data_IF_580255785761
#
_entry.id   IF_580255785761
#
_cell.length_a   1.000
_cell.length_b   1.000
_cell.length_c   1.000
_cell.angle_alpha   90.00
_cell.angle_beta   90.00
_cell.angle_gamma   90.00
#
_symmetry.space_group_name_H-M   'P 1'
#
loop_
_entity.id
_entity.type
_entity.pdbx_description
1 polymer ?
#
# COMPACT_ATOMS: atom_id res chain seq x y z
N UNK A 1 -3.91 6.81 22.31
CA UNK A 1 -4.72 7.94 22.55
C UNK A 1 -5.93 7.46 22.69
N UNK A 2 -6.60 6.91 22.31
CA UNK A 2 -8.21 6.53 22.56
C UNK A 2 -8.41 5.70 23.87
N UNK A 3 -7.51 4.52 24.40
CA UNK A 3 -7.69 4.59 25.72
C UNK A 3 -7.19 5.25 26.64
N UNK A 4 -6.28 6.53 26.90
CA UNK A 4 -6.14 7.44 27.63
C UNK A 4 -7.01 8.71 27.79
N UNK A 5 -8.05 9.01 26.62
CA UNK A 5 -8.58 9.92 26.60
C UNK A 5 -10.11 9.02 27.38
N UNK A 6 -10.64 7.79 27.17
CA UNK A 6 -11.40 7.16 27.53
C UNK A 6 -11.43 7.16 29.57
N UNK A 7 -10.00 6.51 29.56
CA UNK A 7 -9.77 6.88 31.20
C UNK A 7 -9.65 8.07 32.03
N UNK A 8 -9.50 9.56 30.83
CA UNK A 8 -9.47 10.60 31.39
C UNK A 8 -10.99 10.75 31.77
N UNK A 9 -11.65 10.20 30.86
CA UNK A 9 -13.19 10.57 30.94
C UNK A 9 -14.16 9.60 31.80
N UNK A 10 -12.89 8.73 31.96
CA UNK A 10 -13.91 7.78 33.06
C UNK A 10 -13.76 8.43 34.67
N UNK A 11 -12.53 9.49 35.35
CA UNK A 11 -12.20 9.55 35.92
C UNK A 11 -12.69 10.81 36.43
N UNK A 12 -12.96 11.81 35.35
CA UNK A 12 -13.67 12.98 35.43
C UNK A 12 -14.99 12.82 35.61
N UNK A 13 -15.82 11.37 35.29
CA UNK A 13 -16.87 11.38 35.61
C UNK A 13 -16.91 10.29 36.49
N UNK A 14 -16.31 10.01 37.48
CA UNK A 14 -16.22 9.70 38.87
C UNK A 14 -16.80 7.80 38.56
N UNK A 15 -16.84 7.26 37.65
CA UNK A 15 -16.95 5.94 37.45
C UNK A 15 -18.15 5.99 36.73
N UNK A 16 -18.86 7.13 36.30
CA UNK A 16 -20.25 7.30 35.56
C UNK A 16 -20.03 6.15 34.23
N UNK A 17 -18.80 6.52 33.16
CA UNK A 17 -18.60 5.65 32.40
C UNK A 17 -18.11 4.66 32.78
N UNK A 18 -18.64 3.38 32.20
CA UNK A 18 -17.53 2.23 32.30
C UNK A 18 -16.29 2.32 32.28
N UNK A 19 -15.41 1.62 32.94
CA UNK A 19 -14.02 1.57 33.22
C UNK A 19 -13.42 1.29 32.19
N UNK A 20 -12.19 2.15 31.11
CA UNK A 20 -11.96 1.41 29.89
C UNK A 20 -11.39 0.14 30.15
N UNK A 21 -11.71 -0.89 29.48
CA UNK A 21 -10.92 -2.05 28.99
C UNK A 21 -9.44 -1.79 27.72
N UNK A 22 -8.58 -2.46 28.47
CA UNK A 22 -7.20 -2.73 27.45
C UNK A 22 -7.36 -3.38 26.55
N UNK A 23 -7.96 -3.48 25.11
CA UNK A 23 -7.61 -4.60 24.50
C UNK A 23 -6.47 -5.14 23.81
N UNK A 24 -5.48 -5.69 24.26
CA UNK A 24 -4.40 -6.13 23.58
C UNK A 24 -4.11 -6.24 21.99
N UNK A 25 -5.49 -7.35 21.74
CA UNK A 25 -5.28 -7.62 20.47
C UNK A 25 -5.49 -6.80 19.69
N UNK A 26 -5.81 -5.49 19.63
CA UNK A 26 -6.38 -4.44 18.96
C UNK A 26 -5.31 -3.00 19.13
N UNK A 27 -4.38 -3.23 19.66
CA UNK A 27 -3.15 -2.22 20.16
C UNK A 27 -2.05 -1.86 19.11
N UNK A 28 -1.56 -0.93 18.88
CA UNK A 28 -1.06 -0.60 17.87
C UNK A 28 0.77 -1.48 18.76
N UNK A 29 1.14 -1.96 17.39
CA UNK A 29 2.52 -2.59 18.13
C UNK A 29 3.61 -2.19 18.76
N UNK A 30 3.94 -2.30 19.80
CA UNK A 30 5.29 -1.99 20.20
C UNK A 30 6.08 -1.10 19.48
N UNK A 31 6.99 0.10 19.65
CA UNK A 31 7.94 0.42 19.45
C UNK A 31 9.39 0.31 20.60
N UNK A 32 9.76 -0.03 19.74
CA UNK A 32 11.40 -0.64 20.80
C UNK A 32 11.95 0.71 20.13
N UNK A 33 12.36 2.13 21.23
CA UNK A 33 12.85 3.02 21.24
C UNK A 33 14.42 2.51 21.47
N UNK A 34 15.22 3.37 20.07
CA UNK A 34 16.65 3.04 19.76
C UNK A 34 17.45 3.52 21.75
N UNK A 35 18.30 2.69 21.61
CA UNK A 35 19.51 2.67 23.12
C UNK A 35 18.69 2.62 23.85
N UNK A 36 17.23 2.34 23.86
CA UNK A 36 16.19 2.48 25.36
C UNK A 36 16.21 1.30 25.21
N UNK A 37 15.35 0.05 24.56
CA UNK A 37 14.88 -0.65 24.29
C UNK A 37 15.31 -1.91 22.85
N UNK A 38 16.56 -1.07 21.82
CA UNK A 38 16.67 -1.75 20.65
C UNK A 38 17.24 -1.07 20.58
N UNK A 39 18.98 -1.98 20.31
CA UNK A 39 20.12 -1.38 19.61
C UNK A 39 20.33 -2.63 18.11
N UNK A 40 21.12 -2.02 17.03
CA UNK A 40 21.64 -2.92 16.08
C UNK A 40 22.83 -3.68 16.61
N UNK A 41 23.22 -4.90 16.41
CA UNK A 41 23.67 -5.74 16.16
C UNK A 41 24.99 -5.05 15.66
N UNK A 42 25.93 -5.76 15.93
CA UNK A 42 27.90 -5.45 15.15
C UNK A 42 27.73 -5.48 13.68
N UNK A 43 28.11 -4.52 13.09
CA UNK A 43 28.92 -4.12 11.80
C UNK A 43 28.57 -4.96 10.80
N UNK A 44 27.98 -5.49 9.80
CA UNK A 44 28.07 -6.69 8.94
C UNK A 44 27.21 -7.80 9.60
N UNK A 45 26.74 -7.83 10.89
CA UNK A 45 25.67 -9.21 11.77
C UNK A 45 24.69 -8.98 11.04
N UNK A 46 23.52 -9.82 11.26
CA UNK A 46 22.24 -9.92 10.62
C UNK A 46 21.71 -10.14 12.02
N UNK A 47 21.74 -9.47 12.62
CA UNK A 47 21.60 -9.53 14.32
C UNK A 47 21.00 -8.03 15.18
N UNK A 48 19.87 -8.31 16.26
CA UNK A 48 19.44 -7.06 16.74
C UNK A 48 19.49 -7.19 18.16
N UNK A 49 19.59 -6.34 19.42
CA UNK A 49 19.28 -6.54 20.65
C UNK A 49 17.88 -6.14 20.94
N UNK A 50 16.95 -6.67 21.36
CA UNK A 50 15.62 -6.00 21.80
C UNK A 50 15.53 -6.52 23.49
N UNK A 51 15.19 -5.24 24.21
CA UNK A 51 15.03 -5.46 25.41
C UNK A 51 13.65 -5.93 25.98
N UNK A 52 13.64 -7.19 26.58
CA UNK A 52 12.62 -7.82 26.51
C UNK A 52 12.06 -8.42 27.84
N UNK A 53 11.10 -8.30 28.33
CA UNK A 53 10.64 -8.75 30.21
C UNK A 53 10.63 -10.16 29.92
N UNK A 54 10.91 -10.80 30.67
CA UNK A 54 11.02 -12.24 30.89
C UNK A 54 9.79 -12.61 32.00
N UNK A 55 9.06 -12.00 32.42
CA UNK A 55 7.89 -11.95 33.50
C UNK A 55 8.62 -11.54 35.09
N UNK A 56 10.18 -11.40 34.96
CA UNK A 56 10.60 -10.44 36.12
C UNK A 56 11.40 -9.80 36.33
N UNK A 57 12.20 -9.47 35.11
CA UNK A 57 13.07 -8.32 34.84
C UNK A 57 13.14 -8.18 32.73
N UNK A 58 13.41 -6.48 32.95
CA UNK A 58 13.67 -6.28 31.75
C UNK A 58 15.38 -6.72 30.96
N UNK A 59 14.93 -7.58 29.91
CA UNK A 59 16.54 -8.25 29.62
C UNK A 59 17.05 -8.00 28.57
N UNK A 60 18.48 -7.84 27.68
CA UNK A 60 18.83 -7.54 26.35
C UNK A 60 18.84 -8.72 25.75
N UNK A 61 17.52 -9.00 24.93
CA UNK A 61 17.83 -10.55 24.08
C UNK A 61 18.40 -10.50 22.84
N UNK A 62 19.45 -10.73 22.22
CA UNK A 62 19.83 -11.41 20.43
C UNK A 62 18.53 -11.67 19.99
N UNK A 63 18.36 -11.29 18.78
CA UNK A 63 17.90 -11.67 17.80
C UNK A 63 18.26 -11.67 16.80
N UNK A 64 18.34 -13.08 15.62
CA UNK A 64 18.80 -13.14 13.93
C UNK A 64 17.77 -12.35 13.43
N UNK A 65 18.00 -11.85 12.90
CA UNK A 65 16.86 -11.25 11.38
C UNK A 65 17.53 -11.78 10.40
N UNK A 66 16.74 -11.92 9.27
CA UNK A 66 16.72 -12.56 7.87
C UNK A 66 17.39 -12.26 7.37
N UNK A 67 18.45 -12.71 6.79
CA UNK A 67 19.79 -12.44 5.86
C UNK A 67 18.91 -11.47 4.55
N UNK A 68 18.31 -11.82 3.83
CA UNK A 68 17.63 -10.79 2.95
C UNK A 68 17.41 -9.94 3.13
N UNK A 69 16.35 -10.08 4.30
CA UNK A 69 15.79 -8.69 4.51
C UNK A 69 17.02 -7.08 5.14
N UNK A 70 17.95 -7.72 5.57
CA UNK A 70 19.35 -6.95 5.91
C UNK A 70 19.53 -6.65 5.07
N UNK A 71 19.94 -7.65 3.87
CA UNK A 71 20.86 -7.21 2.38
C UNK A 71 20.33 -6.11 2.07
N UNK A 72 19.22 -6.84 1.30
CA UNK A 72 18.23 -5.26 0.82
C UNK A 72 17.71 -4.24 1.91
N UNK A 73 17.84 -4.35 3.06
CA UNK A 73 18.05 -2.74 3.85
C UNK A 73 19.54 -1.80 3.41
N UNK A 74 20.67 -2.87 3.72
CA UNK A 74 21.78 -2.24 3.75
C UNK A 74 22.24 -1.82 1.97
N UNK A 75 21.62 -2.04 1.20
CA UNK A 75 21.71 -2.21 -0.45
C UNK A 75 20.72 -1.01 -0.48
N UNK A 76 19.37 -0.86 0.08
CA UNK A 76 18.57 0.28 -0.70
C UNK A 76 18.58 1.47 0.40
N UNK A 77 18.76 1.45 1.76
CA UNK A 77 18.59 2.03 2.65
C UNK A 77 19.20 2.93 3.56
N UNK A 78 20.72 1.75 3.34
CA UNK A 78 22.13 2.76 4.02
C UNK A 78 22.08 4.43 3.86
N UNK A 79 22.47 4.74 4.77
CA UNK A 79 22.83 6.41 4.84
C UNK A 79 21.60 7.18 5.60
N UNK A 80 20.33 6.56 5.43
CA UNK A 80 19.00 7.25 5.27
C UNK A 80 18.32 6.54 6.93
N UNK A 81 17.94 8.06 7.53
CA UNK A 81 17.21 8.09 9.06
C UNK A 81 16.18 6.95 8.89
N UNK A 82 16.36 5.70 9.83
CA UNK A 82 15.21 4.97 10.05
C UNK A 82 15.07 5.25 11.44
N UNK A 83 13.21 5.38 11.77
CA UNK A 83 13.06 4.97 12.79
C UNK A 83 13.15 4.58 13.91
N UNK A 84 13.07 4.64 15.33
CA UNK A 84 12.39 3.19 16.13
C UNK A 84 11.72 2.11 15.55
N UNK A 85 12.47 1.07 15.46
CA UNK A 85 11.51 -0.59 14.62
C UNK A 85 10.10 -0.16 16.02
N UNK A 86 9.10 -1.10 14.89
CA UNK A 86 7.87 -1.42 15.79
C UNK A 86 8.14 -3.04 15.62
N UNK A 87 7.42 -4.39 16.55
CA UNK A 87 7.54 -4.98 16.62
C UNK A 87 5.95 -5.62 15.90
N UNK A 88 5.77 -6.53 15.06
CA UNK A 88 4.71 -7.13 13.95
C UNK A 88 4.85 -8.33 14.45
N UNK A 89 3.75 -9.06 14.96
CA UNK A 89 3.20 -10.54 14.83
C UNK A 89 2.71 -10.64 13.55
N UNK A 90 2.95 -11.71 12.61
CA UNK A 90 2.11 -11.80 11.69
C UNK A 90 2.18 -13.26 11.16
N UNK A 91 0.99 -14.17 11.52
CA UNK A 91 0.86 -15.54 11.59
C UNK A 91 1.93 -15.92 12.78
N UNK A 92 2.62 -16.81 12.80
CA UNK A 92 3.38 -17.34 14.05
C UNK A 92 4.58 -16.88 13.72
N UNK A 93 4.95 -15.88 13.12
CA UNK A 93 6.31 -15.23 12.86
C UNK A 93 6.02 -14.24 13.21
N UNK A 94 7.15 -12.96 13.91
CA UNK A 94 7.61 -11.90 14.37
C UNK A 94 8.28 -11.17 13.52
N UNK A 95 8.08 -10.01 12.97
CA UNK A 95 8.69 -8.44 11.90
C UNK A 95 8.99 -7.79 12.79
N UNK A 96 10.35 -7.11 12.99
CA UNK A 96 10.97 -5.75 12.87
C UNK A 96 10.54 -4.85 11.90
N UNK A 97 9.34 -4.02 12.06
CA UNK A 97 9.05 -3.24 10.98
C UNK A 97 9.92 -1.75 11.41
N UNK A 98 10.97 -1.43 10.08
CA UNK A 98 11.57 0.07 10.07
C UNK A 98 11.42 0.92 9.29
N UNK A 99 10.28 2.12 9.98
CA UNK A 99 10.12 3.28 8.80
C UNK A 99 11.38 4.43 8.83
N UNK A 100 11.35 4.39 7.30
CA UNK A 100 12.32 5.34 6.04
C UNK A 100 11.84 6.62 6.39
N UNK A 101 12.34 7.80 6.76
CA UNK A 101 11.79 9.44 6.38
C UNK A 101 12.78 9.79 4.69
N UNK A 102 12.24 9.93 3.88
CA UNK A 102 12.98 10.37 2.66
C UNK A 102 12.38 11.56 2.32
N UNK A 103 13.24 12.70 1.70
CA UNK A 103 12.81 13.74 1.71
C UNK A 103 13.08 13.86 -0.16
N UNK A 104 12.28 14.18 -0.92
CA UNK A 104 11.83 14.31 -2.39
C UNK A 104 11.56 15.42 -2.75
N UNK A 105 12.15 15.95 -3.95
CA UNK A 105 12.04 17.29 -4.13
C UNK A 105 10.99 17.08 -5.47
N UNK A 106 9.73 17.10 -5.72
CA UNK A 106 8.98 17.28 -6.72
C UNK A 106 9.05 18.16 -7.96
N UNK A 107 8.85 17.93 -9.25
CA UNK A 107 9.09 18.38 -10.06
C UNK A 107 8.48 20.17 -9.79
N UNK A 108 9.06 20.91 -10.46
CA UNK A 108 8.91 22.47 -10.59
C UNK A 108 8.34 23.35 -11.84
N UNK A 109 8.59 21.86 -13.26
CA UNK A 109 7.86 22.56 -14.62
C UNK A 109 6.73 23.05 -14.66
N UNK A 110 7.01 24.41 -15.30
CA UNK A 110 5.65 25.40 -15.72
C UNK A 110 4.42 23.93 -16.31
N UNK A 111 3.31 24.26 -15.89
CA UNK A 111 1.96 23.33 -15.99
C UNK A 111 1.79 23.44 -18.02
N UNK A 112 2.25 24.53 -18.61
CA UNK A 112 2.63 24.75 -20.00
C UNK A 112 3.83 24.07 -20.53
N UNK A 113 4.77 23.63 -19.91
CA UNK A 113 5.71 22.63 -20.51
C UNK A 113 5.65 21.32 -20.02
N UNK A 114 5.30 20.94 -19.04
CA UNK A 114 4.43 19.88 -18.76
C UNK A 114 4.47 18.84 -19.15
N UNK A 115 5.80 17.35 -19.49
CA UNK A 115 5.01 15.72 -20.00
C UNK A 115 4.31 14.91 -19.16
N UNK A 116 3.12 15.13 -19.52
CA UNK A 116 1.58 14.30 -18.77
C UNK A 116 1.84 12.84 -19.12
N UNK A 117 1.11 11.87 -18.43
CA UNK A 117 1.35 10.73 -18.13
C UNK A 117 0.14 10.37 -17.89
N UNK A 118 -0.89 10.32 -18.76
CA UNK A 118 -2.38 10.48 -18.43
C UNK A 118 -2.85 8.78 -18.38
N UNK A 119 -3.60 8.00 -16.93
CA UNK A 119 -3.59 6.57 -16.96
C UNK A 119 -5.41 6.59 -16.59
N UNK A 120 -5.89 5.83 -17.53
CA UNK A 120 -7.00 5.22 -17.40
C UNK A 120 -6.92 3.66 -17.05
N UNK A 121 -7.58 3.17 -15.45
CA UNK A 121 -7.79 1.94 -15.30
C UNK A 121 -8.69 1.14 -15.58
N UNK A 122 -8.02 0.28 -15.99
CA UNK A 122 -9.50 -0.84 -16.75
C UNK A 122 -9.58 -1.91 -15.81
N UNK A 123 -10.63 -3.03 -16.21
CA UNK A 123 -11.26 -4.10 -15.53
C UNK A 123 -10.64 -5.19 -16.29
N UNK A 124 -10.69 -4.72 -18.06
CA UNK A 124 -10.28 -6.16 -18.73
C UNK A 124 -8.69 -5.50 -19.08
N UNK A 125 -8.47 -4.41 -19.69
CA UNK A 125 -6.80 -3.59 -19.60
C UNK A 125 -6.76 -3.28 -18.33
N UNK A 126 -5.89 -3.53 -17.76
CA UNK A 126 -5.14 -2.84 -16.53
C UNK A 126 -4.82 -1.75 -16.33
N UNK A 127 -4.24 -1.18 -17.62
CA UNK A 127 -4.08 0.34 -17.66
C UNK A 127 -3.98 0.92 -18.70
N UNK A 128 -4.10 1.93 -19.48
CA UNK A 128 -3.76 2.62 -20.78
C UNK A 128 -2.73 3.84 -19.96
N UNK A 129 -1.86 4.13 -20.40
CA UNK A 129 -1.25 5.29 -20.27
C UNK A 129 -0.81 5.94 -21.83
N UNK A 130 -1.29 7.03 -21.82
CA UNK A 130 -0.71 8.37 -22.62
C UNK A 130 -0.06 9.18 -22.57
N UNK A 131 0.90 9.28 -22.96
CA UNK A 131 2.23 10.49 -22.93
C UNK A 131 1.85 11.67 -23.65
N UNK A 132 1.63 12.85 -23.41
CA UNK A 132 1.55 13.72 -23.81
C UNK A 132 2.21 15.05 -23.25
N UNK A 133 1.90 16.11 -24.16
CA UNK A 133 2.42 17.64 -23.60
C UNK A 133 1.16 18.35 -23.27
N UNK A 134 1.09 19.40 -22.68
CA UNK A 134 0.54 19.77 -21.82
C UNK A 134 -0.57 20.63 -23.02
N UNK A 135 -0.20 21.12 -24.59
CA UNK A 135 -0.80 21.73 -26.00
C UNK A 135 -1.36 20.23 -26.10
N UNK A 136 -1.69 19.20 -25.61
CA UNK A 136 -2.61 18.10 -26.17
C UNK A 136 -2.00 17.29 -26.87
N UNK A 137 -0.80 17.19 -27.63
CA UNK A 137 -0.07 16.67 -28.51
C UNK A 137 0.58 14.89 -27.89
N UNK A 138 -0.09 14.15 -28.35
CA UNK A 138 0.08 12.63 -28.01
C UNK A 138 1.33 12.54 -28.42
N UNK A 139 2.19 12.07 -27.86
CA UNK A 139 3.78 11.79 -27.87
C UNK A 139 4.00 10.41 -28.17
N UNK A 140 2.84 9.26 -27.14
CA UNK A 140 3.07 7.83 -27.07
C UNK A 140 1.90 7.25 -26.00
N UNK A 141 1.68 6.17 -26.72
CA UNK A 141 0.51 5.21 -25.72
C UNK A 141 1.20 3.66 -25.72
N UNK A 142 0.82 3.41 -24.16
CA UNK A 142 0.81 2.28 -24.00
C UNK A 142 -0.15 1.30 -23.06
N UNK A 143 -0.40 0.09 -23.22
CA UNK A 143 -1.49 -1.27 -22.87
C UNK A 143 -0.44 -1.80 -21.90
N UNK A 144 -1.08 -1.44 -20.72
CA UNK A 144 -0.38 -2.58 -19.54
C UNK A 144 -1.73 -3.72 -19.43
N UNK A 145 -0.81 -4.86 -19.37
CA UNK A 145 -1.87 -5.72 -19.33
C UNK A 145 -0.99 -7.27 -18.42
N UNK A 146 -1.76 -8.12 -17.73
CA UNK A 146 -0.88 -9.10 -17.46
C UNK A 146 -1.82 -10.50 -17.36
N UNK A 147 -1.83 -11.10 -18.53
CA UNK A 147 -2.64 -12.06 -18.39
C UNK A 147 -2.58 -13.24 -17.86
N UNK A 148 -1.56 -13.74 -17.43
CA UNK A 148 -0.94 -14.75 -16.79
C UNK A 148 -1.05 -14.19 -15.41
N UNK A 149 -1.41 -13.47 -14.83
CA UNK A 149 -1.81 -13.19 -13.64
C UNK A 149 -3.04 -13.19 -13.47
N UNK A 150 -4.30 -12.61 -13.66
CA UNK A 150 -5.53 -12.64 -14.45
C UNK A 150 -6.11 -13.95 -14.19
N UNK A 151 -5.24 -14.79 -14.97
CA UNK A 151 -5.39 -16.05 -15.41
C UNK A 151 -5.51 -17.20 -14.00
N UNK A 152 -4.31 -16.89 -13.65
CA UNK A 152 -4.22 -17.57 -11.99
C UNK A 152 -5.24 -17.04 -10.97
N UNK A 153 -5.69 -15.88 -10.99
CA UNK A 153 -6.32 -15.23 -10.23
C UNK A 153 -7.57 -15.53 -10.23
N UNK A 154 -8.49 -15.53 -11.40
CA UNK A 154 -9.67 -16.41 -12.04
C UNK A 154 -9.38 -18.25 -11.40
N UNK A 155 -8.50 -18.65 -11.52
CA UNK A 155 -8.37 -20.25 -11.48
C UNK A 155 -8.53 -20.28 -9.83
N UNK A 156 -7.98 -19.46 -9.10
CA UNK A 156 -7.98 -19.44 -7.91
C UNK A 156 -9.02 -19.36 -7.14
N UNK A 157 -10.23 -18.00 -7.92
CA UNK A 157 -11.68 -17.84 -7.61
C UNK A 157 -12.57 -18.92 -7.72
N UNK A 158 -12.46 -19.57 -8.92
CA UNK A 158 -12.85 -20.94 -9.07
C UNK A 158 -12.74 -21.74 -8.52
N UNK A 159 -11.77 -22.58 -7.93
CA UNK A 159 -11.76 -23.26 -6.62
C UNK A 159 -12.37 -23.07 -5.19
N UNK A 160 -12.31 -21.91 -5.21
CA UNK A 160 -12.66 -21.12 -4.09
C UNK A 160 -14.74 -21.24 -4.25
N UNK A 161 -15.09 -21.11 -5.81
CA UNK A 161 -16.37 -21.31 -5.96
C UNK A 161 -17.13 -23.07 -5.99
N UNK A 162 -15.95 -23.59 -6.33
CA UNK A 162 -16.08 -25.62 -6.15
C UNK A 162 -16.34 -25.36 -4.92
N UNK A 163 -15.34 -25.22 -3.96
CA UNK A 163 -15.31 -25.37 -2.27
C UNK A 163 -16.36 -25.07 -1.89
N UNK A 164 -17.28 -23.82 -1.88
CA UNK A 164 -18.12 -23.40 -1.70
C UNK A 164 -19.60 -23.96 -1.74
N UNK A 165 -19.56 -24.70 -2.91
CA UNK A 165 -20.60 -25.71 -3.56
C UNK A 165 -20.98 -26.74 -2.82
N UNK A 166 -19.04 -27.07 -2.39
CA UNK A 166 -19.25 -28.41 -2.12
C UNK A 166 -19.89 -28.71 -0.21
N UNK A 167 -18.56 -28.19 0.00
CA UNK A 167 -18.43 -27.42 1.59
C UNK A 167 -18.89 -26.49 2.35
N UNK A 168 -20.05 -25.28 1.67
CA UNK A 168 -20.55 -24.55 2.23
C UNK A 168 -19.45 -23.35 1.92
N UNK A 169 -19.56 -21.83 3.34
CA UNK A 169 -18.64 -20.97 2.82
C UNK A 169 -17.64 -20.93 4.43
N UNK A 170 -17.98 -22.15 5.08
CA UNK A 170 -16.80 -22.38 6.31
C UNK A 170 -15.19 -22.48 5.44
N UNK A 171 -14.27 -22.34 6.09
CA UNK A 171 -13.25 -23.12 6.19
C UNK A 171 -12.29 -22.42 4.95
N UNK A 172 -13.07 -21.46 3.86
CA UNK A 172 -12.67 -20.40 2.56
C UNK A 172 -11.31 -19.69 2.83
N UNK A 173 -10.76 -19.70 4.11
CA UNK A 173 -10.23 -17.97 4.65
C UNK A 173 -9.43 -18.07 4.06
N UNK A 174 -8.08 -19.20 3.78
CA UNK A 174 -7.24 -19.74 3.50
C UNK A 174 -6.82 -19.45 2.08
N UNK A 175 -7.56 -20.24 1.36
CA UNK A 175 -8.49 -19.83 -0.18
C UNK A 175 -8.15 -18.69 -0.09
N UNK A 176 -9.07 -17.75 0.11
CA UNK A 176 -9.41 -16.34 0.31
C UNK A 176 -8.05 -15.08 0.53
N UNK A 177 -6.93 -15.71 1.28
CA UNK A 177 -5.61 -15.27 1.84
C UNK A 177 -5.12 -15.20 0.72
N UNK A 178 -4.84 -16.26 -0.24
CA UNK A 178 -4.37 -16.99 -1.10
C UNK A 178 -4.60 -15.93 -2.39
N UNK A 179 -5.64 -15.49 -2.88
CA UNK A 179 -6.50 -14.52 -3.89
C UNK A 179 -6.19 -13.41 -3.33
N UNK A 180 -6.12 -13.01 -2.40
CA UNK A 180 -6.15 -11.27 -2.00
C UNK A 180 -4.20 -11.19 -2.31
N UNK A 181 -3.76 -11.87 -2.25
CA UNK A 181 -2.00 -12.03 -2.20
C UNK A 181 -1.67 -11.50 -3.32
N UNK A 182 -2.67 -12.83 -4.79
CA UNK A 182 -2.38 -12.33 -5.79
C UNK A 182 -2.94 -11.32 -6.67
N UNK A 183 -4.13 -11.45 -5.75
CA UNK A 183 -4.36 -9.48 -6.00
C UNK A 183 -3.44 -8.17 -6.26
N UNK A 184 -2.78 -8.67 -5.00
CA UNK A 184 -2.18 -7.22 -4.43
C UNK A 184 -0.88 -7.37 -4.94
N UNK A 185 0.15 -8.58 -5.62
CA UNK A 185 1.10 -9.04 -6.20
C UNK A 185 0.70 -7.89 -7.80
N UNK A 186 -0.55 -8.18 -8.14
CA UNK A 186 -1.14 -7.73 -9.45
C UNK A 186 -1.15 -5.99 -9.33
N UNK A 187 -1.79 -5.74 -8.16
CA UNK A 187 -1.81 -4.27 -8.01
C UNK A 187 -0.34 -3.73 -7.62
N UNK A 188 0.51 -4.12 -7.07
CA UNK A 188 2.00 -3.72 -7.34
C UNK A 188 2.86 -3.77 -8.72
N UNK A 189 2.44 -4.81 -9.84
CA UNK A 189 3.39 -5.14 -10.92
C UNK A 189 2.49 -4.08 -11.77
N UNK A 190 0.81 -3.57 -11.87
CA UNK A 190 0.21 -2.38 -12.65
C UNK A 190 0.83 -1.38 -11.81
N UNK A 191 0.82 -1.05 -10.87
CA UNK A 191 1.42 0.67 -10.11
C UNK A 191 3.11 0.63 -10.97
N UNK A 192 3.84 -0.32 -11.08
CA UNK A 192 5.27 -0.38 -11.14
C UNK A 192 5.29 -0.34 -12.41
N UNK A 193 4.73 -0.89 -13.92
CA UNK A 193 4.61 -0.32 -14.94
C UNK A 193 4.55 0.55 -15.38
N UNK A 194 3.23 1.59 -14.99
CA UNK A 194 2.47 2.51 -15.06
C UNK A 194 3.76 4.11 -14.97
N UNK A 195 4.68 3.72 -13.41
CA UNK A 195 5.51 4.13 -13.36
C UNK A 195 6.78 4.35 -13.88
N UNK A 196 7.02 2.94 -14.59
CA UNK A 196 8.01 2.88 -15.52
C UNK A 196 8.19 3.67 -16.41
N UNK A 197 6.68 3.01 -17.12
CA UNK A 197 6.64 4.33 -18.44
C UNK A 197 6.77 5.34 -18.33
N UNK A 198 5.87 6.02 -17.46
CA UNK A 198 5.93 7.45 -17.14
C UNK A 198 7.35 8.58 -16.95
N UNK A 199 8.50 7.03 -16.12
CA UNK A 199 9.88 7.72 -16.09
C UNK A 199 10.46 7.35 -17.12
N UNK A 200 10.80 6.34 -17.52
CA UNK A 200 11.04 6.12 -19.61
C UNK A 200 10.69 7.89 -20.40
N UNK A 201 9.62 7.60 -20.37
CA UNK A 201 8.97 9.07 -21.20
C UNK A 201 9.46 10.65 -20.70
N UNK A 202 10.04 10.74 -19.35
CA UNK A 202 10.03 11.48 -18.99
C UNK A 202 9.03 12.48 -17.82
N UNK A 203 8.26 12.20 -17.99
CA UNK A 203 6.83 12.40 -17.36
C UNK A 203 6.97 13.31 -16.26
N UNK A 204 6.84 14.54 -16.02
CA UNK A 204 6.59 15.08 -14.74
C UNK A 204 4.97 14.84 -14.00
N UNK A 205 4.06 14.75 -14.55
CA UNK A 205 3.22 14.52 -13.83
C UNK A 205 2.23 12.80 -14.38
N UNK A 206 2.07 12.01 -13.22
CA UNK A 206 0.86 11.42 -14.00
C UNK A 206 -0.63 11.42 -13.17
N UNK A 207 -1.53 11.59 -14.48
CA UNK A 207 -2.81 11.90 -14.06
C UNK A 207 -3.79 10.74 -14.40
N UNK A 208 -4.25 10.69 -12.73
CA UNK A 208 -5.04 9.10 -13.14
C UNK A 208 -6.89 10.31 -12.99
N UNK A 209 -8.06 9.07 -13.84
CA UNK A 209 -8.96 9.92 -13.39
C UNK A 209 -9.85 9.20 -12.50
N UNK A 210 -10.85 10.46 -11.40
CA UNK A 210 -11.08 9.97 -10.25
C UNK A 210 -12.34 10.29 -10.96
N UNK A 211 -12.76 8.41 -10.25
CA UNK A 211 -14.05 7.45 -10.44
C UNK A 211 -14.48 7.33 -9.04
N UNK A 212 -15.60 8.51 -8.36
CA UNK A 212 -16.10 7.75 -7.18
C UNK A 212 -17.76 6.90 -7.71
N UNK A 213 -17.08 5.28 -7.43
CA UNK A 213 -17.64 4.51 -7.14
C UNK A 213 -19.00 4.66 -5.88
N UNK A 214 -19.66 5.62 -6.23
CA UNK A 214 -21.28 5.66 -5.94
C UNK A 214 -22.42 4.70 -5.65
N UNK A 215 -22.84 3.65 -4.81
CA UNK A 215 -24.17 3.21 -4.34
C UNK A 215 -23.33 1.58 -4.20
N UNK A 216 -24.27 0.69 -4.06
CA UNK A 216 -24.25 -0.73 -3.60
C UNK A 216 -23.86 -1.46 -5.56
N UNK A 217 -22.68 -1.96 -5.15
CA UNK A 217 -21.96 -2.86 -6.37
C UNK A 217 -23.03 -3.96 -6.40
N UNK A 218 -24.05 -3.94 -7.71
CA UNK A 218 -25.07 -5.35 -7.67
C UNK A 218 -24.49 -6.01 -9.24
N UNK A 219 -25.15 -7.41 -9.09
CA UNK A 219 -25.00 -8.00 -10.58
C UNK A 219 -23.78 -8.62 -10.96
N UNK A 220 -23.69 -9.21 -12.24
CA UNK A 220 -22.68 -10.51 -12.45
C UNK A 220 -21.08 -10.22 -12.72
N UNK A 221 -20.99 -8.50 -12.71
CA UNK A 221 -19.90 -7.95 -12.34
C UNK A 221 -19.19 -7.60 -10.83
N UNK A 222 -19.98 -7.79 -9.86
CA UNK A 222 -19.69 -7.42 -8.76
C UNK A 222 -18.04 -7.66 -8.08
N UNK A 223 -17.89 -9.41 -8.43
CA UNK A 223 -16.77 -9.85 -8.25
C UNK A 223 -15.54 -8.99 -8.74
N UNK A 224 -15.60 -8.66 -9.93
CA UNK A 224 -14.49 -8.22 -10.39
C UNK A 224 -14.54 -6.97 -9.78
N UNK A 225 -15.06 -6.21 -10.14
CA UNK A 225 -15.37 -4.61 -9.07
C UNK A 225 -15.00 -4.81 -7.58
N UNK A 226 -15.05 -5.27 -6.76
CA UNK A 226 -15.18 -5.83 -5.61
C UNK A 226 -13.47 -5.64 -5.46
N UNK A 227 -12.67 -6.79 -6.64
CA UNK A 227 -11.22 -7.21 -6.94
C UNK A 227 -10.32 -6.06 -7.24
N UNK A 228 -11.27 -5.31 -7.99
CA UNK A 228 -10.31 -4.30 -8.75
C UNK A 228 -9.94 -3.09 -7.46
N UNK A 229 -8.29 -2.80 -7.59
CA UNK A 229 -7.50 -2.50 -6.74
C UNK A 229 -7.58 -0.45 -6.75
N UNK A 230 -8.24 -0.09 -7.75
CA UNK A 230 -8.05 1.33 -8.55
C UNK A 230 -7.23 2.38 -7.48
N UNK A 231 -7.95 2.44 -6.36
CA UNK A 231 -7.73 3.29 -5.36
C UNK A 231 -6.27 2.56 -5.01
N UNK A 232 -6.10 1.22 -4.53
CA UNK A 232 -4.68 0.62 -4.00
C UNK A 232 -3.41 1.11 -4.94
N UNK A 233 -3.49 0.73 -6.25
CA UNK A 233 -2.88 1.14 -7.09
C UNK A 233 -2.52 2.37 -7.56
N UNK A 234 -3.42 3.45 -7.73
CA UNK A 234 -3.44 4.86 -7.95
C UNK A 234 -2.07 5.05 -6.28
N UNK A 235 -2.65 5.04 -4.84
CA UNK A 235 -1.68 5.12 -4.08
C UNK A 235 -0.39 4.75 -4.09
N UNK A 236 0.14 3.82 -4.79
CA UNK A 236 1.49 2.84 -5.01
C UNK A 236 2.00 3.39 -6.10
N UNK A 237 1.14 3.66 -7.23
CA UNK A 237 1.55 4.50 -8.00
C UNK A 237 2.33 6.29 -7.90
N UNK A 238 1.72 6.56 -6.57
CA UNK A 238 1.67 8.21 -5.87
C UNK A 238 3.03 7.93 -5.58
N UNK A 239 2.91 6.75 -4.50
CA UNK A 239 4.28 6.62 -3.66
C UNK A 239 5.29 6.55 -4.36
N UNK A 240 5.48 5.57 -5.39
CA UNK A 240 6.53 5.04 -6.14
C UNK A 240 7.19 6.64 -6.76
N UNK A 241 6.11 7.62 -7.67
CA UNK A 241 6.11 8.14 -8.77
C UNK A 241 6.79 9.67 -7.83
N UNK A 242 6.40 9.98 -6.40
CA UNK A 242 6.85 10.89 -5.74
C UNK A 242 8.55 10.29 -5.78
N UNK A 243 9.05 9.15 -5.68
CA UNK A 243 9.88 8.77 -5.20
C UNK A 243 10.80 9.22 -6.47
N UNK A 244 10.84 9.29 -7.80
CA UNK A 244 11.07 9.74 -8.95
C UNK A 244 10.74 11.39 -9.36
N UNK A 245 10.55 12.27 -8.16
CA UNK A 245 10.30 13.52 -8.49
C UNK A 245 9.04 13.33 -9.57
N UNK A 246 8.45 12.97 -10.19
CA UNK A 246 7.06 13.35 -10.37
C UNK A 246 5.80 13.58 -9.71
N UNK A 247 4.77 14.08 -10.01
CA UNK A 247 3.58 14.46 -9.69
C UNK A 247 2.63 13.99 -10.15
N UNK A 248 1.62 13.26 -8.72
CA UNK A 248 0.27 12.76 -9.12
C UNK A 248 -0.95 13.59 -9.11
N UNK A 249 -1.75 13.56 -10.04
CA UNK A 249 -3.13 14.02 -9.90
C UNK A 249 -4.29 13.35 -10.54
N UNK A 250 -5.51 13.72 -9.97
CA UNK A 250 -6.77 13.05 -10.16
C UNK A 250 -7.62 14.34 -10.95
N UNK A 251 -8.26 13.79 -11.96
CA UNK A 251 -9.36 14.87 -12.48
C UNK A 251 -10.53 14.09 -12.41
N UNK A 252 -11.56 14.67 -11.83
CA UNK A 252 -13.18 14.22 -12.24
C UNK A 252 -13.61 14.30 -13.45
N UNK A 253 -14.16 12.92 -13.89
CA UNK A 253 -14.20 12.95 -15.66
C UNK A 253 -15.77 13.89 -15.69
N UNK A 254 -16.77 13.96 -14.75
CA UNK A 254 -18.19 14.49 -14.46
C UNK A 254 -17.52 15.70 -14.39
N UNK A 255 -16.61 16.41 -14.81
CA UNK A 255 -16.68 17.74 -14.79
C UNK A 255 -16.30 18.40 -16.02
N UNK A 256 -16.34 17.30 -17.33
CA UNK A 256 -15.92 17.63 -18.52
C UNK A 256 -17.32 17.55 -19.40
N UNK A 257 -18.25 17.00 -18.66
CA UNK A 257 -19.36 16.66 -19.57
C UNK A 257 -20.38 18.34 -19.63
N UNK A 258 -19.79 19.30 -18.79
CA UNK A 258 -20.64 20.30 -19.34
C UNK A 258 -20.13 21.40 -20.31
N UNK A 259 -19.27 21.48 -20.37
CA UNK A 259 -18.39 22.07 -21.83
C UNK A 259 -19.42 21.54 -23.01
N UNK A 260 -20.97 21.48 -22.94
CA UNK A 260 -21.20 21.59 -24.16
C UNK A 260 -21.19 22.56 -25.28
N UNK A 261 -20.17 22.04 -26.71
CA UNK A 261 -19.72 23.20 -27.57
C UNK A 261 -21.12 24.16 -27.92
N UNK A 262 -20.69 24.99 -27.84
CA UNK A 262 -21.91 26.33 -28.13
C UNK A 262 -22.29 25.44 -29.80
N UNK A 263 -23.22 25.37 -29.97
CA UNK A 263 -23.88 25.20 -31.66
C UNK A 263 -24.03 26.21 -32.71
#
# INVERSE_FOLDING_TARGET
SSYKTRLDLWEKTDGKSGKPKLVYENHAMPVFYRDVMYREGAEGKDEAYLKLYDGHDWKWSCVRLDHTDMEYLRKCWSGKKASAPTLEKRHRKYFLRFSYKEEVTLTKTPVKEQVICSVDLGINTDAVCTIMRADGTVLGRKFIDHPSEKDRMYRALGRIRRFQREHGSAQTQGRWAYTKRLNTELGKKIAGAIVRYAEENHADVIVFEYLEMQGKISGKKKQKLHLWRKRDIQRRCEHQAHRKGMRVSRICAVSYTHLTLPT
#
